data_IF_114544961099
#
_entry.id   IF_114544961099
#
_cell.length_a   1.000
_cell.length_b   1.000
_cell.length_c   1.000
_cell.angle_alpha   90.00
_cell.angle_beta   90.00
_cell.angle_gamma   90.00
#
_symmetry.space_group_name_H-M   'P 1'
#
loop_
_entity.id
_entity.type
_entity.pdbx_description
1 polymer ?
#
# COMPACT_ATOMS: atom_id res chain seq x y z
N UNK A 1 14.48 15.24 -36.33
CA UNK A 1 12.90 14.75 -37.39
C UNK A 1 12.25 13.35 -36.41
N UNK A 2 11.49 13.44 -35.07
CA UNK A 2 10.77 12.52 -34.26
C UNK A 2 10.03 11.96 -35.09
N UNK A 3 9.58 11.23 -35.09
CA UNK A 3 8.12 9.95 -36.09
C UNK A 3 7.89 9.43 -34.31
N UNK A 4 6.80 9.54 -34.23
CA UNK A 4 5.87 9.17 -33.14
C UNK A 4 5.51 7.04 -33.64
N UNK A 5 5.45 6.53 -32.73
CA UNK A 5 5.04 5.27 -32.37
C UNK A 5 4.30 4.83 -31.40
N UNK A 6 3.30 5.12 -31.58
CA UNK A 6 2.02 4.79 -30.21
C UNK A 6 2.01 2.80 -30.19
N UNK A 7 2.90 2.30 -29.43
CA UNK A 7 2.79 1.02 -28.90
C UNK A 7 1.24 0.43 -28.22
N UNK A 8 0.34 -0.04 -29.01
CA UNK A 8 -0.73 -0.53 -29.04
C UNK A 8 -0.58 -1.58 -27.98
N UNK A 9 -1.26 -1.48 -26.36
CA UNK A 9 -1.13 -2.38 -25.66
C UNK A 9 -2.90 -3.03 -25.78
N UNK A 10 -3.09 -4.08 -26.99
CA UNK A 10 -4.44 -4.99 -27.23
C UNK A 10 -3.48 -6.49 -28.02
N UNK A 11 -3.29 -7.21 -26.81
CA UNK A 11 -2.95 -8.69 -27.22
C UNK A 11 -2.70 -9.51 -26.44
N UNK A 12 -2.97 -9.67 -24.98
CA UNK A 12 -2.91 -10.60 -24.07
C UNK A 12 -4.17 -11.19 -23.42
N UNK A 13 -5.01 -10.27 -23.91
CA UNK A 13 -6.36 -10.63 -23.34
C UNK A 13 -7.24 -11.40 -23.99
N UNK A 14 -6.86 -11.95 -25.48
CA UNK A 14 -8.01 -12.44 -26.32
C UNK A 14 -7.15 -14.01 -26.63
N UNK A 15 -6.16 -14.57 -25.94
CA UNK A 15 -5.85 -15.93 -26.08
C UNK A 15 -6.94 -17.13 -25.06
N UNK A 16 -7.01 -16.56 -23.85
CA UNK A 16 -8.19 -17.24 -22.77
C UNK A 16 -9.37 -16.92 -22.96
N UNK A 17 -10.12 -16.53 -23.96
CA UNK A 17 -11.48 -16.38 -24.19
C UNK A 17 -12.10 -17.61 -25.41
N UNK A 18 -10.98 -18.10 -25.95
CA UNK A 18 -11.49 -19.13 -26.94
C UNK A 18 -11.67 -20.89 -26.44
N UNK A 19 -11.23 -21.57 -25.21
CA UNK A 19 -11.39 -22.22 -24.79
C UNK A 19 -12.33 -22.58 -23.68
N UNK A 20 -13.46 -22.57 -24.19
CA UNK A 20 -15.25 -22.95 -23.82
C UNK A 20 -16.42 -22.80 -24.57
N UNK A 21 -16.68 -24.32 -24.74
CA UNK A 21 -17.74 -24.49 -25.65
C UNK A 21 -19.25 -23.49 -25.14
N UNK A 22 -19.82 -23.03 -26.55
CA UNK A 22 -21.58 -22.29 -25.81
C UNK A 22 -22.49 -23.52 -25.47
N UNK A 23 -22.07 -24.28 -24.53
CA UNK A 23 -23.34 -25.06 -24.13
C UNK A 23 -24.46 -24.64 -23.13
N UNK A 24 -25.36 -24.07 -23.47
CA UNK A 24 -26.36 -23.49 -22.59
C UNK A 24 -26.16 -21.94 -22.28
N UNK A 25 -26.22 -20.81 -22.29
CA UNK A 25 -26.47 -19.72 -22.11
C UNK A 25 -27.69 -19.59 -21.56
N UNK A 26 -27.87 -18.78 -20.72
CA UNK A 26 -29.13 -18.42 -19.81
C UNK A 26 -29.80 -17.83 -20.98
N UNK A 27 -30.98 -18.11 -21.54
CA UNK A 27 -31.77 -17.27 -22.15
C UNK A 27 -33.28 -16.67 -21.58
N UNK A 28 -33.89 -15.19 -21.65
CA UNK A 28 -34.61 -14.58 -21.82
C UNK A 28 -35.58 -14.25 -23.04
N UNK A 29 -36.92 -14.48 -22.75
CA UNK A 29 -37.91 -14.31 -23.14
C UNK A 29 -39.13 -13.90 -23.43
N UNK A 30 -39.62 -12.47 -23.56
CA UNK A 30 -41.17 -11.82 -22.84
C UNK A 30 -42.27 -12.18 -23.89
N UNK A 31 -43.13 -12.64 -22.86
CA UNK A 31 -44.48 -12.61 -23.66
C UNK A 31 -45.43 -12.09 -22.38
N UNK A 32 -46.59 -11.38 -23.55
CA UNK A 32 -47.71 -10.66 -22.44
C UNK A 32 -48.93 -11.41 -22.49
N UNK A 33 -49.45 -12.10 -21.92
CA UNK A 33 -50.83 -13.61 -21.87
C UNK A 33 -51.33 -12.53 -20.97
N UNK A 34 -52.46 -12.97 -21.14
CA UNK A 34 -54.13 -12.46 -20.30
C UNK A 34 -53.86 -11.39 -19.37
N UNK A 35 -53.59 -10.58 -19.77
CA UNK A 35 -52.96 -9.26 -18.75
C UNK A 35 -52.14 -9.19 -17.85
N UNK A 36 -51.63 -10.10 -18.07
CA UNK A 36 -49.93 -10.74 -16.83
C UNK A 36 -49.04 -11.01 -18.59
N UNK A 37 -47.29 -10.17 -17.63
CA UNK A 37 -46.40 -9.98 -18.21
C UNK A 37 -45.88 -11.73 -17.76
N UNK A 38 -45.32 -12.18 -18.96
CA UNK A 38 -44.46 -13.49 -18.34
C UNK A 38 -43.10 -12.94 -18.70
N UNK A 39 -42.12 -13.68 -18.29
CA UNK A 39 -40.72 -13.77 -17.91
C UNK A 39 -40.09 -15.43 -18.07
N UNK A 40 -40.03 -15.60 -19.42
CA UNK A 40 -39.22 -16.88 -19.54
C UNK A 40 -37.92 -17.13 -19.53
N UNK A 41 -37.20 -17.66 -18.72
CA UNK A 41 -36.26 -18.00 -18.24
C UNK A 41 -35.94 -19.77 -18.40
N UNK A 42 -34.57 -19.75 -19.74
CA UNK A 42 -34.13 -21.02 -19.37
C UNK A 42 -33.00 -21.45 -20.14
N UNK A 43 -32.36 -22.78 -19.67
CA UNK A 43 -30.93 -22.84 -19.56
C UNK A 43 -30.37 -23.34 -18.26
N UNK A 44 -29.27 -22.75 -17.79
CA UNK A 44 -28.33 -22.79 -16.91
C UNK A 44 -28.18 -21.37 -16.35
N UNK A 45 -28.83 -21.39 -15.20
CA UNK A 45 -28.61 -20.04 -14.73
C UNK A 45 -27.84 -19.97 -13.05
N UNK A 46 -26.15 -19.84 -14.09
CA UNK A 46 -25.24 -19.73 -12.58
C UNK A 46 -24.26 -18.40 -12.81
N UNK A 47 -23.87 -18.34 -12.16
CA UNK A 47 -22.62 -16.37 -11.39
C UNK A 47 -22.40 -16.46 -12.76
N UNK A 48 -21.82 -17.20 -14.06
CA UNK A 48 -21.38 -16.86 -15.18
C UNK A 48 -22.64 -16.51 -15.77
N UNK A 49 -23.42 -17.55 -16.37
CA UNK A 49 -24.74 -17.21 -17.24
C UNK A 49 -25.71 -16.23 -17.39
N UNK A 50 -25.93 -15.50 -16.12
CA UNK A 50 -26.93 -14.45 -15.15
C UNK A 50 -26.67 -13.28 -15.69
N UNK A 51 -25.18 -12.97 -16.26
CA UNK A 51 -25.02 -11.84 -16.19
C UNK A 51 -25.39 -10.88 -17.53
N UNK A 52 -25.85 -11.86 -18.50
CA UNK A 52 -26.18 -11.70 -19.77
C UNK A 52 -27.82 -11.43 -19.53
N UNK A 53 -29.16 -12.10 -18.69
CA UNK A 53 -30.10 -11.78 -18.59
C UNK A 53 -30.83 -10.92 -17.17
N UNK A 54 -29.76 -10.77 -16.11
CA UNK A 54 -30.69 -9.99 -15.11
C UNK A 54 -30.29 -8.54 -15.41
N UNK A 55 -29.64 -7.90 -16.23
CA UNK A 55 -30.01 -6.51 -16.36
C UNK A 55 -31.54 -6.59 -17.73
N UNK A 56 -31.63 -7.38 -18.49
CA UNK A 56 -32.58 -7.41 -19.41
C UNK A 56 -34.12 -7.72 -18.38
N UNK A 57 -34.00 -8.98 -17.84
CA UNK A 57 -34.81 -9.00 -16.69
C UNK A 57 -35.51 -7.87 -15.35
N UNK A 58 -34.34 -7.31 -15.03
CA UNK A 58 -34.93 -6.20 -14.09
C UNK A 58 -35.01 -5.19 -15.61
N UNK A 59 -34.85 -4.66 -16.11
CA UNK A 59 -35.53 -4.10 -17.35
C UNK A 59 -37.00 -4.12 -17.25
N UNK A 60 -37.21 -5.76 -17.96
CA UNK A 60 -38.49 -6.02 -17.79
C UNK A 60 -39.33 -5.92 -17.15
N UNK A 61 -39.43 -6.16 -16.41
CA UNK A 61 -39.91 -5.75 -14.62
C UNK A 61 -40.44 -4.33 -14.75
N UNK A 62 -39.04 -3.49 -14.53
CA UNK A 62 -39.94 -1.40 -14.60
C UNK A 62 -40.24 -1.44 -16.28
N UNK A 63 -40.42 -1.67 -16.66
CA UNK A 63 -41.03 -1.33 -18.34
C UNK A 63 -42.62 -1.42 -17.90
N UNK A 64 -43.07 -2.88 -16.81
CA UNK A 64 -44.63 -3.00 -16.74
C UNK A 64 -44.84 -2.70 -15.02
N UNK A 65 -44.77 -1.13 -14.22
CA UNK A 65 -44.43 -1.22 -13.69
C UNK A 65 -46.30 -2.18 -12.50
N UNK A 66 -46.92 -1.97 -13.13
CA UNK A 66 -48.48 -1.98 -13.05
C UNK A 66 -48.86 -3.15 -13.37
N UNK A 67 -48.48 -4.34 -13.95
CA UNK A 67 -48.58 -5.81 -14.60
C UNK A 67 -48.22 -6.13 -13.43
N UNK A 68 -49.04 -7.53 -13.09
CA UNK A 68 -48.31 -8.51 -12.55
C UNK A 68 -47.56 -9.45 -13.24
N UNK A 69 -46.48 -9.91 -12.81
CA UNK A 69 -45.44 -10.30 -13.62
C UNK A 69 -44.86 -12.40 -13.01
N UNK A 70 -44.96 -13.38 -13.72
CA UNK A 70 -44.79 -14.56 -13.91
C UNK A 70 -43.30 -14.92 -14.39
N UNK A 71 -42.59 -15.16 -14.16
CA UNK A 71 -41.49 -15.75 -14.16
C UNK A 71 -41.45 -17.21 -13.84
N UNK A 72 -41.02 -17.87 -15.54
CA UNK A 72 -41.88 -19.37 -15.81
C UNK A 72 -40.17 -20.06 -15.99
N UNK A 73 -40.02 -21.55 -15.29
CA UNK A 73 -38.72 -21.83 -14.79
C UNK A 73 -38.44 -22.91 -15.45
N UNK A 74 -39.59 -23.61 -15.96
CA UNK A 74 -39.75 -24.69 -16.39
C UNK A 74 -38.44 -25.49 -17.32
N UNK A 75 -37.97 -24.62 -17.91
CA UNK A 75 -36.96 -25.08 -18.68
C UNK A 75 -35.47 -24.30 -18.28
N UNK A 76 -35.36 -24.40 -17.16
CA UNK A 76 -34.21 -23.71 -16.27
C UNK A 76 -33.21 -25.79 -15.83
N UNK A 77 -32.44 -25.58 -16.54
CA UNK A 77 -31.53 -27.15 -16.40
C UNK A 77 -30.86 -27.21 -15.11
N UNK A 78 -30.55 -25.70 -14.62
CA UNK A 78 -29.42 -25.88 -13.54
C UNK A 78 -29.38 -24.19 -12.88
N UNK A 79 -29.65 -24.70 -11.37
CA UNK A 79 -29.29 -23.04 -11.00
C UNK A 79 -28.53 -23.21 -9.24
N UNK A 80 -27.18 -22.24 -9.01
CA UNK A 80 -26.91 -22.46 -8.31
C UNK A 80 -27.09 -21.10 -7.22
N UNK A 81 -26.24 -20.60 -6.56
CA UNK A 81 -26.44 -19.49 -5.37
C UNK A 81 -26.81 -17.91 -6.39
N UNK A 82 -26.17 -17.66 -7.73
CA UNK A 82 -26.11 -16.46 -8.36
C UNK A 82 -27.67 -16.69 -8.94
N UNK A 83 -27.86 -17.68 -9.51
CA UNK A 83 -29.29 -17.73 -9.97
C UNK A 83 -30.43 -17.38 -9.07
N UNK A 84 -30.24 -17.98 -8.03
CA UNK A 84 -31.27 -17.85 -6.57
C UNK A 84 -31.34 -16.60 -6.21
N UNK A 85 -29.92 -15.81 -6.37
CA UNK A 85 -30.15 -14.29 -6.09
C UNK A 85 -30.64 -13.34 -6.55
N UNK A 86 -30.58 -13.72 -8.10
CA UNK A 86 -31.36 -12.89 -9.14
C UNK A 86 -33.00 -13.84 -9.13
N UNK A 87 -33.32 -14.37 -8.73
CA UNK A 87 -34.46 -14.58 -8.60
C UNK A 87 -34.74 -14.08 -7.29
N UNK A 88 -34.62 -13.71 -6.18
CA UNK A 88 -34.83 -13.06 -4.77
C UNK A 88 -34.86 -11.84 -5.20
N UNK A 89 -33.46 -11.21 -6.54
CA UNK A 89 -33.86 -9.53 -6.54
C UNK A 89 -34.85 -9.73 -7.44
N UNK A 90 -35.59 -10.44 -8.12
CA UNK A 90 -36.64 -10.21 -8.74
C UNK A 90 -37.59 -9.77 -8.26
N UNK A 91 -37.75 -10.72 -7.26
CA UNK A 91 -39.09 -11.01 -6.22
C UNK A 91 -39.24 -10.25 -5.12
N UNK A 92 -37.87 -9.52 -4.63
CA UNK A 92 -37.75 -8.32 -3.61
C UNK A 92 -38.02 -6.78 -4.25
N UNK A 93 -38.36 -7.00 -5.52
CA UNK A 93 -38.85 -5.57 -6.09
C UNK A 93 -39.85 -4.89 -5.99
N UNK A 94 -39.90 -3.19 -5.42
CA UNK A 94 -40.94 -2.79 -4.89
C UNK A 94 -42.24 -2.60 -6.28
N UNK A 95 -43.31 -2.88 -5.66
CA UNK A 95 -44.51 -3.33 -6.82
C UNK A 95 -45.66 -3.17 -5.90
N UNK A 96 -46.86 -2.78 -6.48
CA UNK A 96 -47.90 -2.75 -5.69
C UNK A 96 -48.68 -3.67 -5.89
N UNK A 97 -49.30 -4.29 -4.71
CA UNK A 97 -50.00 -5.33 -3.77
C UNK A 97 -50.77 -6.22 -5.52
N UNK A 98 -51.03 -5.25 -6.43
CA UNK A 98 -52.00 -6.33 -7.49
C UNK A 98 -50.88 -6.55 -8.43
N UNK A 99 -49.96 -6.03 -8.87
CA UNK A 99 -48.71 -6.48 -9.74
C UNK A 99 -47.96 -6.77 -9.24
N UNK A 100 -47.49 -7.94 -8.30
CA UNK A 100 -46.60 -8.79 -7.62
C UNK A 100 -46.00 -9.45 -8.87
N UNK A 101 -44.68 -10.34 -8.47
CA UNK A 101 -43.65 -11.06 -9.14
C UNK A 101 -44.48 -12.56 -8.58
N UNK A 102 -44.05 -13.38 -9.65
CA UNK A 102 -44.48 -14.91 -8.91
C UNK A 102 -43.10 -15.69 -9.79
N UNK A 103 -42.71 -16.92 -9.06
CA UNK A 103 -42.50 -17.72 -9.88
C UNK A 103 -42.81 -19.18 -10.20
N UNK A 104 -42.99 -19.68 -11.36
CA UNK A 104 -43.42 -20.50 -11.44
C UNK A 104 -42.50 -21.60 -12.09
N UNK A 105 -43.00 -23.16 -12.46
CA UNK A 105 -42.18 -24.17 -13.23
C UNK A 105 -40.85 -24.20 -12.18
N UNK A 106 -40.67 -24.06 -11.08
CA UNK A 106 -39.35 -23.99 -10.74
C UNK A 106 -39.08 -25.85 -10.19
N UNK A 107 -37.93 -26.19 -10.60
CA UNK A 107 -37.63 -27.35 -10.18
C UNK A 107 -37.62 -27.86 -8.71
N UNK A 108 -38.23 -28.91 -7.47
CA UNK A 108 -37.89 -28.70 -6.40
C UNK A 108 -36.98 -28.88 -5.72
N UNK A 109 -35.91 -29.08 -6.64
CA UNK A 109 -34.34 -28.87 -5.61
C UNK A 109 -33.95 -27.19 -5.56
N UNK A 110 -34.48 -26.54 -6.50
CA UNK A 110 -34.35 -25.20 -6.23
C UNK A 110 -35.26 -24.58 -5.58
N UNK A 111 -36.10 -24.82 -5.90
CA UNK A 111 -37.17 -24.23 -4.71
C UNK A 111 -37.10 -24.34 -3.30
N UNK A 112 -36.39 -25.06 -3.12
CA UNK A 112 -35.88 -25.12 -1.56
C UNK A 112 -34.76 -24.36 -1.36
N UNK A 113 -33.99 -24.38 -2.55
CA UNK A 113 -32.92 -22.75 -2.24
C UNK A 113 -33.50 -21.59 -2.17
N UNK A 114 -34.50 -21.05 -2.66
CA UNK A 114 -35.02 -20.25 -2.87
C UNK A 114 -36.16 -20.22 -1.95
N UNK A 115 -36.81 -21.49 -1.03
CA UNK A 115 -37.57 -20.95 0.07
C UNK A 115 -36.54 -20.69 1.32
N UNK A 116 -35.60 -20.88 1.42
CA UNK A 116 -34.42 -20.27 2.35
C UNK A 116 -34.07 -18.60 2.59
N UNK A 117 -34.97 -17.76 1.79
CA UNK A 117 -34.81 -16.49 1.35
C UNK A 117 -36.21 -15.93 1.60
N UNK A 118 -36.37 -15.03 2.47
CA UNK A 118 -37.29 -14.13 1.99
C UNK A 118 -37.26 -12.86 1.34
N UNK A 119 -37.81 -12.79 0.67
CA UNK A 119 -37.42 -11.69 -0.27
C UNK A 119 -38.42 -10.33 0.21
N UNK A 120 -39.48 -10.74 0.72
CA UNK A 120 -40.01 -9.39 1.90
C UNK A 120 -38.89 -8.27 2.87
N UNK A 121 -38.71 -9.38 3.61
CA UNK A 121 -37.35 -9.09 4.66
C UNK A 121 -36.07 -8.71 3.80
N UNK A 122 -35.84 -9.04 2.73
CA UNK A 122 -34.60 -8.90 1.67
C UNK A 122 -35.01 -7.25 1.34
N UNK A 123 -36.34 -6.64 1.33
CA UNK A 123 -36.18 -5.15 0.44
C UNK A 123 -35.23 -4.14 0.89
N UNK A 124 -34.44 -4.17 0.59
CA UNK A 124 -33.64 -2.88 0.67
C UNK A 124 -34.32 -1.88 1.07
N UNK A 125 -33.98 -0.88 2.45
CA UNK A 125 -34.50 -0.23 2.78
C UNK A 125 -34.68 1.15 1.72
N UNK A 126 -35.42 1.66 1.67
CA UNK A 126 -35.73 3.06 0.39
C UNK A 126 -33.98 3.58 0.23
N UNK A 127 -33.05 3.29 -1.26
CA UNK A 127 -32.18 4.16 -0.73
C UNK A 127 -31.68 5.04 0.03
N UNK A 128 -31.52 5.32 0.88
CA UNK A 128 -31.42 7.04 1.04
C UNK A 128 -30.56 7.98 0.17
N UNK A 129 -31.47 8.71 0.12
CA UNK A 129 -30.96 9.91 -1.21
C UNK A 129 -29.59 10.20 -0.76
N UNK A 130 -28.86 9.92 -1.48
CA UNK A 130 -27.20 10.38 -1.21
C UNK A 130 -27.73 11.95 -1.38
N UNK A 131 -27.66 12.54 -0.01
CA UNK A 131 -27.41 13.52 0.18
C UNK A 131 -26.02 14.18 -0.20
N UNK A 132 -26.14 15.31 -1.22
CA UNK A 132 -24.83 15.20 -1.37
C UNK A 132 -24.14 16.07 -0.91
N UNK A 133 -22.94 15.11 0.07
CA UNK A 133 -22.40 15.99 1.02
C UNK A 133 -21.38 17.09 0.97
N UNK A 134 -22.29 18.01 1.79
CA UNK A 134 -21.41 19.58 1.61
C UNK A 134 -19.99 19.18 1.84
N UNK A 135 -19.20 19.95 1.13
CA UNK A 135 -17.83 19.93 1.13
C UNK A 135 -17.45 19.96 2.51
N UNK A 136 -18.02 20.80 3.60
CA UNK A 136 -17.75 20.38 4.78
C UNK A 136 -17.81 19.34 5.65
N UNK A 137 -18.70 18.56 5.32
CA UNK A 137 -19.14 17.27 5.85
C UNK A 137 -17.86 16.19 5.40
N UNK A 138 -17.72 16.21 3.55
CA UNK A 138 -16.28 15.41 3.58
C UNK A 138 -15.23 15.98 4.12
N UNK A 139 -14.69 17.09 4.41
CA UNK A 139 -14.10 17.54 5.07
C UNK A 139 -13.50 16.75 6.61
N UNK A 140 -15.15 16.83 7.37
CA UNK A 140 -15.56 16.34 8.56
C UNK A 140 -15.19 15.22 8.61
N UNK A 141 -15.49 14.21 7.46
CA UNK A 141 -15.13 13.14 7.68
C UNK A 141 -13.70 12.86 7.40
N UNK A 142 -13.05 13.00 6.66
CA UNK A 142 -11.98 12.97 6.13
C UNK A 142 -10.60 13.35 7.75
N UNK A 143 -11.32 14.48 8.54
CA UNK A 143 -10.88 14.84 9.80
C UNK A 143 -10.62 13.45 10.60
N UNK A 144 -11.98 13.57 10.42
CA UNK A 144 -12.44 11.86 11.98
C UNK A 144 -11.97 11.32 11.28
N UNK A 145 -11.07 10.86 10.37
CA UNK A 145 -10.52 9.61 9.97
C UNK A 145 -8.97 9.90 10.12
N UNK A 146 -8.72 10.42 9.86
CA UNK A 146 -6.89 11.67 10.47
C UNK A 146 -6.80 11.29 12.14
N UNK A 147 -7.82 11.61 12.64
CA UNK A 147 -8.09 11.14 14.09
C UNK A 147 -8.03 9.81 14.79
N UNK A 148 -8.69 9.32 14.16
CA UNK A 148 -8.31 7.54 14.22
C UNK A 148 -7.07 7.44 14.24
N UNK A 149 -7.27 7.59 12.91
CA UNK A 149 -5.51 7.05 12.07
C UNK A 149 -4.53 7.55 13.30
N UNK A 150 -4.59 8.89 14.06
CA UNK A 150 -3.81 9.12 14.61
C UNK A 150 -3.64 8.31 16.39
N UNK A 151 -4.67 8.22 16.55
CA UNK A 151 -4.91 7.36 17.97
C UNK A 151 -4.04 6.39 17.91
N UNK A 152 -4.05 5.11 16.91
CA UNK A 152 -3.50 4.36 16.00
C UNK A 152 -2.02 4.49 16.09
N UNK A 153 -1.41 5.21 15.42
CA UNK A 153 0.23 5.80 15.04
C UNK A 153 0.74 5.83 16.60
N UNK A 154 -0.33 6.45 17.48
CA UNK A 154 0.49 6.72 19.23
C UNK A 154 0.21 5.68 19.97
N UNK A 155 -1.22 4.85 19.86
CA UNK A 155 -0.65 3.10 20.27
C UNK A 155 0.44 2.56 19.94
N UNK A 156 0.90 2.64 18.64
CA UNK A 156 1.42 1.41 18.18
C UNK A 156 3.16 2.25 18.62
N UNK A 157 2.89 3.38 18.78
CA UNK A 157 4.63 3.72 18.79
C UNK A 157 4.48 3.29 20.41
N UNK A 158 3.94 3.57 21.01
CA UNK A 158 3.81 3.29 22.51
C UNK A 158 3.68 2.07 22.77
N UNK A 159 3.27 0.86 22.39
CA UNK A 159 3.17 -0.88 22.05
C UNK A 159 4.94 -1.04 21.67
N UNK A 160 5.72 -0.15 20.78
CA UNK A 160 7.06 -0.39 20.56
C UNK A 160 7.91 0.07 21.29
N UNK A 161 8.07 1.09 21.83
CA UNK A 161 8.73 1.81 22.60
C UNK A 161 8.81 1.29 23.65
N UNK A 162 7.49 0.31 24.44
CA UNK A 162 7.54 -1.09 25.77
C UNK A 162 8.17 -1.82 25.64
N UNK A 163 7.99 -2.35 24.31
CA UNK A 163 8.85 -3.74 23.67
C UNK A 163 10.18 -2.98 23.30
N UNK A 164 10.44 -2.06 23.17
CA UNK A 164 11.88 -1.77 23.11
C UNK A 164 12.54 -1.49 24.11
N UNK A 165 11.85 -1.01 25.16
CA UNK A 165 12.08 -1.23 26.77
C UNK A 165 12.47 -2.09 27.24
N UNK A 166 11.18 -3.18 27.12
CA UNK A 166 11.55 -4.78 27.58
C UNK A 166 12.83 -5.50 26.62
N UNK A 167 13.35 -5.06 25.35
CA UNK A 167 14.58 -5.90 24.80
C UNK A 167 15.86 -5.33 25.85
N UNK A 168 15.69 -3.75 26.02
CA UNK A 168 16.83 -3.54 26.59
C UNK A 168 17.09 -4.10 28.25
N UNK A 169 15.71 -4.22 28.59
CA UNK A 169 15.88 -4.77 30.21
C UNK A 169 15.83 -6.14 30.03
N UNK A 170 15.80 -7.05 29.11
CA UNK A 170 15.41 -8.53 28.90
C UNK A 170 16.55 -9.28 28.16
N UNK A 171 17.99 -8.46 27.35
CA UNK A 171 18.52 -8.78 26.11
C UNK A 171 18.78 -10.30 25.87
N UNK A 172 18.94 -11.13 26.95
CA UNK A 172 18.83 -12.23 26.78
C UNK A 172 17.61 -13.19 25.60
N UNK A 173 16.35 -12.50 26.16
CA UNK A 173 15.19 -12.37 24.97
C UNK A 173 15.16 -12.32 23.66
N UNK A 174 15.99 -11.57 23.26
CA UNK A 174 16.35 -10.78 22.07
C UNK A 174 17.24 -11.91 21.49
N UNK A 175 16.74 -12.20 19.99
CA UNK A 175 17.03 -12.93 18.65
C UNK A 175 18.39 -12.32 18.41
N UNK A 176 19.29 -12.02 18.65
CA UNK A 176 20.10 -11.69 18.05
C UNK A 176 20.89 -12.14 16.67
N UNK A 177 20.99 -13.43 16.29
CA UNK A 177 20.57 -13.88 14.83
C UNK A 177 20.26 -13.21 14.19
N UNK A 178 19.11 -12.76 14.55
CA UNK A 178 18.13 -12.06 12.85
C UNK A 178 18.25 -10.28 13.51
N UNK A 179 19.12 -9.89 14.59
CA UNK A 179 19.83 -8.59 14.67
C UNK A 179 20.37 -8.41 14.04
N UNK A 180 21.56 -9.26 13.90
CA UNK A 180 22.93 -9.66 12.70
C UNK A 180 22.33 -9.60 11.55
N UNK A 181 21.62 -10.33 11.45
CA UNK A 181 21.15 -10.48 9.99
C UNK A 181 20.73 -8.91 9.38
N UNK A 182 19.59 -8.58 10.16
CA UNK A 182 19.33 -7.33 9.98
C UNK A 182 20.62 -6.07 9.65
N UNK A 183 21.19 -5.92 10.64
CA UNK A 183 22.09 -5.48 10.68
C UNK A 183 23.29 -5.13 9.40
N UNK A 184 23.53 -6.41 8.87
CA UNK A 184 24.32 -6.60 7.23
C UNK A 184 22.97 -5.90 6.36
N UNK A 185 22.18 -6.24 6.54
CA UNK A 185 21.16 -5.71 5.43
C UNK A 185 21.22 -4.16 5.37
N UNK A 186 20.55 -3.66 6.51
CA UNK A 186 20.43 -2.23 6.86
C UNK A 186 22.01 -0.92 6.92
N UNK A 187 22.98 -2.24 7.01
CA UNK A 187 24.46 -1.28 7.00
C UNK A 187 24.99 -1.62 5.76
N UNK A 188 25.22 -3.64 5.93
CA UNK A 188 26.77 -3.49 4.80
C UNK A 188 25.78 -3.19 3.19
N UNK A 189 24.92 -3.67 2.79
CA UNK A 189 23.98 -2.96 1.59
C UNK A 189 23.82 -1.37 1.15
N UNK A 190 23.44 -0.71 2.11
CA UNK A 190 23.90 0.72 2.18
C UNK A 190 25.14 1.17 1.91
N UNK A 191 26.45 0.71 2.60
CA UNK A 191 27.48 1.15 2.39
C UNK A 191 27.79 1.69 0.69
N UNK A 192 27.57 1.39 -0.44
CA UNK A 192 27.30 1.80 -1.64
C UNK A 192 26.88 3.49 -2.16
N UNK A 193 25.61 3.08 -1.68
CA UNK A 193 24.45 4.09 -2.21
C UNK A 193 24.83 5.31 -0.84
N UNK A 194 25.48 5.17 0.15
CA UNK A 194 25.86 6.02 1.47
C UNK A 194 27.38 6.67 0.98
N UNK A 195 28.28 5.76 0.43
CA UNK A 195 29.36 6.56 -0.14
C UNK A 195 29.21 7.21 -1.26
N UNK A 196 28.31 7.24 -2.11
CA UNK A 196 28.38 7.75 -3.50
C UNK A 196 27.58 9.11 -3.22
N UNK A 197 26.98 9.25 -2.41
CA UNK A 197 26.06 10.45 -2.08
C UNK A 197 26.90 11.19 -1.29
N UNK A 198 27.38 10.34 -0.18
CA UNK A 198 28.15 11.67 0.92
C UNK A 198 29.33 12.28 0.24
N UNK A 199 30.29 11.15 -0.89
CA UNK A 199 30.91 11.52 -1.95
C UNK A 199 30.84 13.00 -2.58
N UNK A 200 29.65 12.92 -3.03
CA UNK A 200 28.97 14.21 -4.29
C UNK A 200 28.88 14.81 -3.08
N UNK A 201 28.05 15.05 -2.11
CA UNK A 201 27.62 16.17 -1.35
C UNK A 201 28.99 16.49 -1.07
N UNK A 202 29.93 16.26 -0.24
CA UNK A 202 31.52 16.73 -0.08
C UNK A 202 32.01 17.28 -1.02
N UNK A 203 31.97 16.81 -2.41
CA UNK A 203 32.41 17.59 -3.30
C UNK A 203 31.42 18.85 -4.02
N UNK A 204 30.70 19.06 -3.76
CA UNK A 204 29.33 19.89 -4.13
C UNK A 204 29.68 21.24 -3.04
N UNK A 205 29.60 20.84 -1.64
CA UNK A 205 30.34 22.03 -0.59
C UNK A 205 31.09 22.13 -0.93
N UNK A 206 32.45 21.17 -0.91
CA UNK A 206 33.63 21.83 -1.23
C UNK A 206 34.11 23.14 -2.43
N UNK A 207 32.98 22.78 -3.35
CA UNK A 207 33.23 23.16 -4.30
C UNK A 207 32.32 24.96 -4.03
N UNK A 208 31.34 24.74 -3.56
CA UNK A 208 30.28 26.17 -3.37
C UNK A 208 30.73 26.91 -2.75
N UNK A 209 31.64 26.13 -1.89
CA UNK A 209 32.43 27.33 -0.76
C UNK A 209 33.81 27.82 -0.59
N UNK A 210 34.32 27.04 -2.23
CA UNK A 210 35.35 27.59 -2.13
C UNK A 210 35.46 29.12 -3.44
N UNK A 211 34.48 28.90 -3.86
CA UNK A 211 34.17 29.50 -5.15
C UNK A 211 34.47 31.58 -4.66
N UNK A 212 33.17 31.64 -3.33
CA UNK A 212 33.02 32.76 -2.79
C UNK A 212 34.52 33.35 -1.80
N UNK A 213 35.24 32.11 -1.19
CA UNK A 213 36.61 32.08 -0.69
C UNK A 213 37.95 32.90 -1.31
N UNK A 214 38.06 32.15 -2.57
CA UNK A 214 38.68 32.23 -3.38
C UNK A 214 38.65 34.45 -3.65
N UNK A 215 37.52 34.96 -3.57
CA UNK A 215 38.05 36.56 -3.36
C UNK A 215 37.67 37.10 -2.51
N UNK A 216 38.21 36.26 -1.45
CA UNK A 216 39.24 36.89 -0.20
C UNK A 216 40.49 36.25 0.25
N UNK A 217 40.89 35.57 -0.60
CA UNK A 217 42.23 35.00 -0.38
C UNK A 217 42.39 34.08 0.91
N UNK A 218 41.25 33.41 1.21
CA UNK A 218 40.37 32.52 2.11
C UNK A 218 40.25 31.11 1.79
N UNK A 219 40.85 30.54 0.37
CA UNK A 219 40.33 29.30 0.27
C UNK A 219 40.51 27.98 1.15
N UNK A 220 41.41 28.53 2.00
CA UNK A 220 41.89 27.38 3.05
C UNK A 220 40.91 26.71 3.84
N UNK A 221 40.33 27.70 4.52
CA UNK A 221 38.77 27.81 5.29
C UNK A 221 37.55 27.36 4.76
N UNK A 222 37.69 26.55 3.84
CA UNK A 222 36.87 25.67 2.76
C UNK A 222 36.99 24.62 3.42
N UNK A 223 38.10 23.97 4.16
CA UNK A 223 37.96 22.67 5.19
C UNK A 223 37.44 22.96 5.86
N UNK A 224 37.66 23.59 7.20
CA UNK A 224 36.43 24.29 8.19
C UNK A 224 34.96 23.92 7.82
N UNK A 225 34.73 24.56 6.50
CA UNK A 225 33.43 24.58 6.70
C UNK A 225 32.75 23.03 6.23
N UNK A 226 33.65 22.76 5.30
CA UNK A 226 33.38 21.14 4.59
C UNK A 226 33.19 20.16 6.02
N UNK A 227 34.89 20.50 6.91
CA UNK A 227 34.45 19.33 7.86
C UNK A 227 33.48 19.72 9.15
N UNK A 228 33.12 20.75 9.49
CA UNK A 228 32.36 21.00 10.81
C UNK A 228 30.64 20.86 9.98
N UNK A 229 30.32 20.87 8.73
CA UNK A 229 29.22 20.59 8.26
C UNK A 229 28.68 19.60 8.21
N UNK A 230 29.87 18.73 7.53
CA UNK A 230 29.63 17.06 7.50
C UNK A 230 29.44 16.79 8.82
N UNK A 231 30.67 17.23 9.63
CA UNK A 231 29.88 16.24 10.83
C UNK A 231 29.01 16.71 11.46
N UNK A 232 28.71 17.83 11.76
CA UNK A 232 27.66 17.93 13.09
C UNK A 232 26.46 18.03 12.50
N UNK A 233 26.27 18.42 10.81
CA UNK A 233 24.98 18.18 10.45
C UNK A 233 24.52 17.59 9.24
N UNK A 234 25.38 17.82 8.16
CA UNK A 234 24.55 17.43 7.51
C UNK A 234 25.13 15.37 7.15
N UNK A 235 26.29 14.97 7.59
CA UNK A 235 26.31 13.02 7.70
C UNK A 235 25.37 12.45 8.42
N UNK A 236 24.83 12.98 9.63
CA UNK A 236 23.93 12.33 10.36
C UNK A 236 22.65 12.57 9.52
N UNK A 237 22.27 13.67 9.00
CA UNK A 237 21.15 14.33 7.91
C UNK A 237 20.84 13.17 7.04
N UNK A 238 22.03 13.11 6.32
CA UNK A 238 21.93 12.32 5.11
C UNK A 238 21.72 11.19 4.81
N UNK A 239 22.67 10.08 6.09
CA UNK A 239 22.11 9.16 7.02
C UNK A 239 20.74 8.56 7.29
N UNK A 240 20.59 9.38 7.72
CA UNK A 240 19.20 9.62 7.90
C UNK A 240 18.11 9.40 7.24
N UNK A 241 18.02 9.88 6.34
CA UNK A 241 17.03 10.18 5.45
C UNK A 241 17.17 8.64 4.29
N UNK A 242 18.62 8.68 3.88
CA UNK A 242 18.98 7.60 3.37
C UNK A 242 18.30 6.14 3.62
N UNK A 243 18.44 5.97 5.38
CA UNK A 243 18.04 4.64 6.16
C UNK A 243 16.38 4.96 5.83
N UNK A 244 16.27 6.12 6.53
CA UNK A 244 14.48 5.97 6.42
C UNK A 244 13.78 6.05 5.13
N UNK A 245 14.95 6.41 3.74
CA UNK A 245 13.75 6.14 2.67
C UNK A 245 14.56 4.40 1.89
N UNK A 246 15.59 4.08 2.12
CA UNK A 246 15.99 2.62 1.49
C UNK A 246 15.73 1.98 2.28
N UNK A 247 15.79 1.44 3.85
CA UNK A 247 15.62 0.82 4.77
C UNK A 247 14.75 0.42 5.00
N UNK A 248 13.46 1.91 5.45
CA UNK A 248 12.24 2.08 6.05
C UNK A 248 11.36 1.55 4.80
N UNK A 249 11.54 2.02 3.64
CA UNK A 249 10.57 0.89 2.72
C UNK A 249 11.04 -0.11 2.00
N UNK A 250 12.00 -0.96 2.71
CA UNK A 250 12.26 -2.29 2.68
C UNK A 250 11.21 -3.17 3.75
N UNK A 251 12.07 -2.45 4.82
CA UNK A 251 10.98 -2.79 5.63
C UNK A 251 9.60 -3.18 6.08
N UNK A 252 8.99 -1.62 5.30
CA UNK A 252 7.43 -1.81 5.28
C UNK A 252 7.05 -3.07 4.00
N UNK A 253 7.78 -2.74 2.96
CA UNK A 253 7.36 -3.97 2.00
C UNK A 253 7.43 -5.61 2.32
N UNK A 254 8.61 -5.60 3.21
CA UNK A 254 9.06 -7.20 3.63
C UNK A 254 7.37 -7.43 5.06
N UNK A 255 7.27 -6.38 5.47
CA UNK A 255 6.15 -6.59 6.75
C UNK A 255 4.55 -6.38 6.01
N UNK A 256 4.48 -5.84 5.35
CA UNK A 256 3.43 -5.55 4.18
C UNK A 256 3.02 -7.22 3.39
N UNK A 257 4.14 -7.82 2.86
CA UNK A 257 4.44 -9.01 2.60
C UNK A 257 3.79 -9.50 3.35
N UNK A 258 4.41 -10.07 4.63
CA UNK A 258 3.91 -11.36 5.30
C UNK A 258 2.78 -11.04 6.00
N UNK A 259 2.05 -9.93 6.21
CA UNK A 259 0.54 -9.64 6.38
C UNK A 259 -0.28 -10.17 5.31
N UNK A 260 -0.28 -9.75 3.87
CA UNK A 260 -1.05 -10.43 2.77
C UNK A 260 -0.88 -11.68 3.20
N UNK A 261 0.66 -12.69 3.15
CA UNK A 261 0.34 -14.20 3.48
C UNK A 261 -0.14 -14.41 4.13
N UNK A 262 -0.21 -13.74 6.04
CA UNK A 262 -0.77 -14.61 6.78
C UNK A 262 0.49 -14.38 7.66
N UNK A 263 1.37 -14.57 7.39
CA UNK A 263 2.94 -14.76 8.23
C UNK A 263 1.99 -14.43 9.65
N UNK A 264 2.02 -12.87 9.78
CA UNK A 264 1.86 -11.87 10.93
C UNK A 264 0.96 -12.98 11.79
N UNK A 265 -0.36 -13.18 11.18
CA UNK A 265 -1.38 -13.41 11.76
C UNK A 265 -0.79 -15.49 12.44
N UNK A 266 -0.50 -16.09 11.74
CA UNK A 266 0.76 -16.89 11.86
C UNK A 266 1.04 -17.18 13.50
N UNK A 267 2.33 -16.11 13.28
CA UNK A 267 2.76 -15.99 14.72
C UNK A 267 2.03 -15.36 15.87
N UNK A 268 1.37 -14.69 15.84
CA UNK A 268 -0.09 -14.59 17.02
C UNK A 268 -0.65 -15.61 17.23
N UNK A 269 -1.23 -16.57 16.71
CA UNK A 269 -1.47 -18.18 16.48
C UNK A 269 -0.51 -19.08 17.64
N UNK A 270 0.96 -18.66 17.02
CA UNK A 270 1.92 -19.36 17.81
C UNK A 270 1.96 -18.86 19.25
N UNK A 271 1.63 -17.83 20.02
CA UNK A 271 1.66 -17.31 21.20
C UNK A 271 2.69 -16.29 21.06
N UNK A 272 3.11 -16.05 20.00
CA UNK A 272 4.71 -15.29 19.72
C UNK A 272 3.79 -13.69 19.08
N UNK A 273 4.60 -12.45 19.65
CA UNK A 273 3.87 -10.69 19.64
C UNK A 273 4.95 -10.50 18.54
N UNK A 274 4.08 -10.25 17.34
CA UNK A 274 4.70 -9.85 15.83
C UNK A 274 5.32 -8.63 16.45
N UNK A 275 5.34 -7.41 17.21
CA UNK A 275 6.28 -6.37 17.54
C UNK A 275 7.11 -6.85 18.10
N UNK A 276 7.46 -7.52 19.10
CA UNK A 276 8.72 -7.94 19.88
C UNK A 276 9.51 -8.58 18.95
N UNK A 277 9.02 -9.92 18.18
CA UNK A 277 9.76 -10.12 17.03
C UNK A 277 10.48 -9.45 15.82
N UNK A 278 9.27 -9.19 15.25
CA UNK A 278 10.00 -8.65 14.05
C UNK A 278 10.17 -6.97 14.26
N UNK A 279 9.86 -6.03 14.75
CA UNK A 279 9.67 -4.66 15.07
C UNK A 279 11.15 -4.40 15.58
N UNK A 280 10.91 -4.88 16.94
CA UNK A 280 12.04 -4.70 17.95
C UNK A 280 13.31 -4.91 17.22
N UNK A 281 13.61 -5.93 16.60
CA UNK A 281 14.81 -6.52 15.66
C UNK A 281 15.44 -5.72 14.66
N UNK A 282 14.59 -4.94 14.11
CA UNK A 282 14.85 -3.77 12.97
C UNK A 282 14.84 -2.71 13.33
N UNK A 283 14.52 -2.09 14.41
CA UNK A 283 14.58 -1.12 15.03
C UNK A 283 16.07 -1.22 15.75
N UNK A 284 16.72 -2.18 16.38
CA UNK A 284 17.99 -2.30 17.20
C UNK A 284 18.83 -2.07 16.26
N UNK A 285 18.17 -3.04 15.14
CA UNK A 285 19.64 -3.31 13.81
C UNK A 285 19.72 -1.55 13.65
N UNK A 286 18.49 -0.85 13.20
CA UNK A 286 18.67 0.68 12.94
C UNK A 286 19.68 1.24 13.46
N UNK A 287 19.42 1.46 14.42
CA UNK A 287 19.64 1.95 16.10
C UNK A 287 21.56 1.87 16.09
N UNK A 288 21.74 0.55 15.88
CA UNK A 288 23.52 0.01 15.77
C UNK A 288 23.98 0.45 14.57
N UNK A 289 23.63 0.09 13.53
CA UNK A 289 23.82 0.50 12.15
C UNK A 289 23.95 2.52 11.87
N UNK A 290 23.18 3.43 12.55
CA UNK A 290 22.75 4.26 12.07
C UNK A 290 23.89 5.32 12.53
N UNK A 291 24.76 5.20 13.57
CA UNK A 291 26.26 6.09 13.80
C UNK A 291 27.53 5.81 13.16
N UNK A 292 27.30 4.17 12.76
CA UNK A 292 28.53 3.44 12.28
C UNK A 292 28.03 4.04 10.74
N UNK A 293 26.88 4.05 9.78
CA UNK A 293 26.90 4.51 8.82
C UNK A 293 27.10 6.26 8.75
N UNK A 294 26.82 6.82 9.52
CA UNK A 294 27.51 8.20 9.96
C UNK A 294 28.54 8.85 9.77
N UNK A 295 29.48 8.20 10.38
CA UNK A 295 31.12 8.06 10.56
C UNK A 295 31.30 7.63 9.40
N UNK A 296 30.98 6.41 8.55
CA UNK A 296 31.26 6.15 7.00
C UNK A 296 31.05 7.28 6.00
N UNK A 297 29.73 7.85 6.50
CA UNK A 297 29.59 8.85 5.35
C UNK A 297 30.33 10.61 5.38
N UNK A 298 30.95 10.52 7.04
CA UNK A 298 31.63 11.74 7.20
C UNK A 298 33.13 11.49 6.40
N UNK A 299 33.51 10.38 6.90
CA UNK A 299 34.83 10.12 6.31
C UNK A 299 34.36 9.97 4.65
N UNK A 300 34.02 9.90 4.14
CA UNK A 300 33.66 9.24 2.52
C UNK A 300 33.38 11.02 1.92
N UNK A 301 32.59 11.64 3.18
CA UNK A 301 32.60 13.18 2.37
C UNK A 301 33.27 14.23 2.61
N UNK A 302 34.19 13.96 3.49
CA UNK A 302 35.37 14.58 3.72
C UNK A 302 36.51 14.22 2.52
N UNK A 303 36.70 13.23 1.85
CA UNK A 303 37.18 12.66 0.62
C UNK A 303 36.83 13.48 -0.12
N UNK A 304 35.93 13.52 -0.39
CA UNK A 304 35.05 13.95 -1.64
C UNK A 304 35.43 15.57 -1.73
N UNK A 305 35.20 16.30 -0.36
CA UNK A 305 35.60 18.10 -0.27
C UNK A 305 37.35 17.78 -0.58
N UNK A 306 37.82 17.13 -0.12
CA UNK A 306 39.73 16.91 -0.11
C UNK A 306 40.46 16.83 -1.27
N UNK A 307 39.54 15.93 -2.53
CA UNK A 307 39.60 15.84 -3.96
C UNK A 307 39.07 17.13 -4.76
N UNK A 308 37.94 17.91 -4.52
CA UNK A 308 37.73 19.40 -5.19
C UNK A 308 38.57 20.39 -4.51
N UNK A 309 38.91 20.66 -3.54
CA UNK A 309 40.15 21.09 -3.17
C UNK A 309 42.03 21.08 -3.72
N UNK A 310 41.89 20.11 -4.46
CA UNK A 310 43.30 19.78 -5.43
C UNK A 310 43.28 20.53 -6.82
N UNK A 311 41.57 20.77 -6.95
CA UNK A 311 41.60 21.81 -8.36
C UNK A 311 41.76 23.12 -7.61
N UNK A 312 41.76 23.04 -6.62
CA UNK A 312 42.21 25.04 -6.35
C UNK A 312 43.27 25.04 -5.83
N UNK A 313 44.28 24.08 -5.93
CA UNK A 313 45.67 23.94 -5.59
C UNK A 313 46.22 24.08 -4.51
N UNK A 314 45.10 24.03 -3.37
CA UNK A 314 45.11 23.40 -2.32
C UNK A 314 45.43 21.84 -1.97
N UNK A 315 46.80 21.22 -1.53
CA UNK A 315 47.08 20.04 -1.53
C UNK A 315 46.16 19.04 -0.26
N UNK A 316 45.67 17.65 -0.56
CA UNK A 316 45.27 17.00 0.29
C UNK A 316 45.59 17.36 1.80
N UNK A 317 47.15 16.74 1.90
CA UNK A 317 47.88 16.76 3.07
C UNK A 317 47.15 18.66 3.77
N UNK A 318 46.92 19.58 4.21
CA UNK A 318 47.28 21.02 3.81
C UNK A 318 45.62 21.16 4.76
N UNK A 319 44.69 20.65 3.32
CA UNK A 319 43.38 20.46 3.88
C UNK A 319 42.82 19.12 5.14
N UNK A 320 43.52 18.15 5.56
CA UNK A 320 43.28 17.24 6.80
C UNK A 320 43.98 17.94 7.42
N UNK A 321 45.25 18.55 7.57
CA UNK A 321 45.41 19.40 8.97
C UNK A 321 44.81 20.28 9.22
N UNK A 322 44.09 21.11 8.12
CA UNK A 322 43.05 22.44 8.59
C UNK A 322 42.19 21.34 9.25
N UNK A 323 41.11 20.44 8.78
CA UNK A 323 40.02 19.85 8.83
C UNK A 323 40.18 19.49 10.37
N UNK A 324 41.78 19.03 11.02
CA UNK A 324 42.05 18.05 12.43
C UNK A 324 42.51 18.81 13.00
N UNK A 325 42.73 20.27 12.70
CA UNK A 325 43.13 21.37 13.78
C UNK A 325 41.61 22.26 14.35
N UNK A 326 40.78 22.03 13.48
CA UNK A 326 39.22 23.06 13.93
C UNK A 326 38.09 21.85 14.04
N UNK A 327 38.23 19.96 13.84
CA UNK A 327 37.07 19.16 14.25
C UNK A 327 37.49 19.38 15.73
N UNK A 328 37.02 19.05 16.53
CA UNK A 328 37.18 18.69 17.67
C UNK A 328 36.32 17.58 18.10
N UNK A 329 36.65 16.64 19.19
CA UNK A 329 35.63 14.82 19.09
C UNK A 329 34.47 15.41 19.50
N UNK A 330 34.03 16.99 20.11
CA UNK A 330 32.52 16.73 20.31
C UNK A 330 31.97 17.37 18.81
N UNK A 331 32.19 17.77 18.20
CA UNK A 331 31.94 18.15 17.04
C UNK A 331 31.41 16.48 16.11
N UNK A 332 32.41 15.47 16.60
CA UNK A 332 31.70 14.20 15.64
C UNK A 332 30.77 13.68 16.85
N UNK A 333 30.76 13.98 18.28
CA UNK A 333 29.92 13.33 19.17
C UNK A 333 28.61 13.84 19.45
N UNK A 334 28.79 15.13 18.98
CA UNK A 334 27.25 16.06 18.52
C UNK A 334 26.94 15.62 17.10
N UNK A 335 27.22 14.88 15.98
CA UNK A 335 26.89 14.54 14.83
C UNK A 335 25.85 12.90 14.94
N UNK A 336 26.84 12.51 16.27
CA UNK A 336 26.52 10.50 16.58
C UNK A 336 25.68 10.76 17.26
N UNK A 337 25.48 12.12 17.95
CA UNK A 337 24.00 12.20 18.75
C UNK A 337 22.60 12.31 18.17
N UNK A 338 22.94 12.47 17.27
CA UNK A 338 22.04 13.02 16.29
C UNK A 338 21.05 11.95 15.39
N UNK A 339 22.17 11.26 14.89
CA UNK A 339 22.64 10.15 14.53
C UNK A 339 21.90 8.84 15.19
#
# INVERSE_FOLDING_TARGET
>A
MCARHSVRVDSVTTAAAARMAPSRAASLSLSDVDGKRELRLAGRLDAYSIAGVWPDARAALDAAPNVPVLIETSRVEYCDGGGIAMLVDLLRQPRRPEAQVAVIGLKPQFKTLLDQFDPVAMRAPPKEHEERLHTVAEIGRAALIVGRDMRVQVAFIGETSSALWFAITHPHRIRWKDVWYTCEQVGVNALPIVALISFLLGIILAFQSAVPMKQFGAEIFVADLVGLSILRELGPLMTAILLAGRSGAAFAAEIGTMKVNEELNALTTMGLDPVRFLVVTRIIAALLMMPLLCIFADLIGILGGALTMVSFNIPISAFLHEVDSLVDVKDLLAGLAKA
#
